data_IF_770958754771
#
_entry.id   IF_770958754771
#
_cell.length_a   1.000
_cell.length_b   1.000
_cell.length_c   1.000
_cell.angle_alpha   90.00
_cell.angle_beta   90.00
_cell.angle_gamma   90.00
#
_symmetry.space_group_name_H-M   'P 1'
#
loop_
_entity.id
_entity.type
_entity.pdbx_description
1 polymer ?
#
# COMPACT_ATOMS: atom_id res chain seq x y z
N UNK A 1 2.43 9.18 -6.11
CA UNK A 1 3.01 8.25 -4.78
C UNK A 1 3.40 7.00 -5.20
N UNK A 2 4.42 6.56 -4.42
CA UNK A 2 5.08 5.35 -5.06
C UNK A 2 4.64 3.87 -3.67
N UNK A 3 4.29 2.82 -4.66
CA UNK A 3 3.59 1.77 -3.90
C UNK A 3 5.01 0.81 -4.52
N UNK A 4 5.46 0.14 -3.24
CA UNK A 4 6.10 -0.77 -3.08
C UNK A 4 5.91 -2.55 -2.52
N UNK A 5 5.96 -3.49 -3.57
CA UNK A 5 5.53 -4.59 -2.63
C UNK A 5 6.84 -5.60 -3.33
N UNK A 6 7.46 -6.41 -2.25
CA UNK A 6 8.45 -7.18 -2.59
C UNK A 6 9.61 -6.45 -3.77
N UNK A 7 9.56 -6.86 -4.60
CA UNK A 7 10.38 -6.45 -5.99
C UNK A 7 10.19 -5.25 -7.16
N UNK A 8 8.78 -5.41 -6.60
CA UNK A 8 7.71 -4.59 -7.33
C UNK A 8 7.70 -3.11 -7.21
N UNK A 9 7.69 -2.04 -7.89
CA UNK A 9 7.31 -0.85 -7.69
C UNK A 9 6.05 -0.35 -8.60
N UNK A 10 5.11 0.43 -8.15
CA UNK A 10 4.01 0.80 -9.10
C UNK A 10 4.23 2.44 -8.49
N UNK A 11 4.03 3.70 -9.60
CA UNK A 11 3.88 4.85 -9.81
C UNK A 11 2.80 4.94 -9.55
N UNK A 12 1.96 5.81 -8.61
CA UNK A 12 0.58 5.87 -8.61
C UNK A 12 0.39 8.22 -8.76
N UNK A 13 -0.95 8.14 -9.38
CA UNK A 13 -0.93 9.88 -9.32
C UNK A 13 -2.52 10.24 -8.56
N UNK A 14 -2.32 11.43 -8.21
CA UNK A 14 -3.59 11.91 -7.48
C UNK A 14 -3.52 11.46 -5.99
N UNK A 15 -5.05 11.73 -5.57
CA UNK A 15 -5.13 11.15 -3.80
C UNK A 15 -5.83 9.71 -4.01
N UNK A 16 -5.63 9.32 -3.09
CA UNK A 16 -6.46 8.06 -2.91
C UNK A 16 -6.20 7.16 -1.52
N UNK A 17 -7.36 6.64 -1.32
CA UNK A 17 -6.58 5.53 -0.18
C UNK A 17 -5.63 4.44 0.04
N UNK A 18 -5.47 4.37 1.05
CA UNK A 18 -4.19 2.77 0.78
C UNK A 18 -5.09 1.95 0.26
N UNK A 19 -6.60 1.62 0.89
CA UNK A 19 -7.08 0.19 0.20
C UNK A 19 -7.13 0.47 -1.27
N UNK A 20 -7.33 1.58 -1.58
CA UNK A 20 -7.62 1.95 -3.25
C UNK A 20 -6.35 1.61 -3.81
N UNK A 21 -5.35 2.16 -3.65
CA UNK A 21 -4.25 1.89 -4.07
C UNK A 21 -3.89 0.14 -4.05
N UNK A 22 -4.38 -0.62 -2.80
CA UNK A 22 -4.15 -1.58 -2.86
C UNK A 22 -4.60 -2.25 -4.33
N UNK A 23 -6.01 -2.23 -4.23
CA UNK A 23 -6.90 -2.87 -5.45
C UNK A 23 -6.30 -2.21 -6.47
N UNK A 24 -5.63 -1.20 -7.14
CA UNK A 24 -5.27 -0.42 -7.92
C UNK A 24 -4.02 -1.79 -8.48
N UNK A 25 -2.83 -1.76 -7.30
CA UNK A 25 -1.66 -2.64 -8.18
C UNK A 25 -2.25 -3.94 -8.24
N UNK A 26 -3.44 -4.71 -7.96
CA UNK A 26 -3.61 -6.07 -8.40
C UNK A 26 -3.73 -6.41 -6.80
N UNK A 27 -3.29 -6.18 -5.92
CA UNK A 27 -3.68 -6.65 -4.35
C UNK A 27 -4.75 -7.10 -3.40
N UNK A 28 -5.05 -7.24 -2.70
CA UNK A 28 -6.10 -7.68 -1.68
C UNK A 28 -5.66 -7.04 -0.44
N UNK A 29 -6.70 -6.07 -0.54
CA UNK A 29 -6.05 -5.21 1.29
C UNK A 29 -6.33 -5.86 2.28
N UNK A 30 -7.17 -7.29 2.24
CA UNK A 30 -6.94 -7.73 3.69
C UNK A 30 -5.74 -9.05 3.34
N UNK A 31 -4.81 -9.10 2.18
CA UNK A 31 -3.27 -9.65 2.47
C UNK A 31 -2.59 -9.04 2.19
N UNK A 32 -2.55 -7.80 2.51
CA UNK A 32 -1.35 -6.98 2.90
C UNK A 32 -1.47 -5.72 4.22
N UNK A 33 -0.33 -5.66 4.92
CA UNK A 33 -0.15 -4.60 5.49
C UNK A 33 0.35 -3.16 4.86
N UNK A 34 0.03 -2.10 5.19
CA UNK A 34 1.33 -0.60 4.21
C UNK A 34 1.75 -0.03 5.60
N UNK A 35 2.70 -0.15 4.96
CA UNK A 35 4.07 0.99 6.40
C UNK A 35 4.05 2.19 5.56
N UNK A 36 4.19 3.09 5.94
CA UNK A 36 4.40 4.76 5.45
C UNK A 36 5.63 5.16 6.51
N UNK A 37 6.79 5.25 6.24
CA UNK A 37 8.22 5.99 6.55
C UNK A 37 8.13 4.63 8.15
N UNK A 38 7.87 3.73 7.96
CA UNK A 38 8.16 2.63 8.71
C UNK A 38 7.03 2.19 9.81
N UNK A 39 5.75 3.12 9.59
CA UNK A 39 4.91 2.92 10.95
C UNK A 39 3.68 1.97 9.99
N UNK A 40 2.96 1.39 10.62
CA UNK A 40 2.11 0.93 10.09
C UNK A 40 1.06 2.12 10.04
N UNK A 41 0.21 2.11 8.61
CA UNK A 41 -0.95 2.65 8.71
C UNK A 41 -2.10 1.97 8.34
N UNK A 42 -3.33 2.46 8.47
CA UNK A 42 -4.59 1.49 8.14
C UNK A 42 -4.79 1.82 6.90
N UNK A 43 -5.72 1.26 6.02
CA UNK A 43 -6.41 0.89 4.53
C UNK A 43 -7.34 1.90 4.37
N UNK A 44 -7.51 2.98 5.68
CA UNK A 44 -8.33 4.26 5.32
C UNK A 44 -7.32 5.37 5.58
N UNK A 45 -6.40 5.63 5.50
CA UNK A 45 -5.37 6.88 5.81
C UNK A 45 -5.28 7.18 3.89
N UNK A 46 -5.72 8.35 3.62
CA UNK A 46 -5.38 8.64 2.63
C UNK A 46 -3.84 9.30 1.97
N UNK A 47 -3.66 9.07 1.13
CA UNK A 47 -2.01 8.96 0.44
C UNK A 47 -2.47 10.14 -1.08
N UNK A 48 -1.20 10.45 -1.15
CA UNK A 48 -0.85 11.20 -2.03
C UNK A 48 0.43 12.00 -2.41
N UNK A 49 0.89 12.71 -3.26
CA UNK A 49 1.73 13.24 -3.42
C UNK A 49 3.12 12.70 -3.37
N UNK A 50 4.19 12.65 -2.50
CA UNK A 50 5.68 12.29 -2.61
C UNK A 50 5.04 10.85 -1.41
N UNK A 51 4.65 10.41 -1.02
CA UNK A 51 3.99 9.33 -0.08
C UNK A 51 4.89 8.37 -0.74
N UNK A 52 5.49 7.37 0.13
CA UNK A 52 5.98 6.34 -0.32
C UNK A 52 5.22 5.21 0.49
N UNK A 53 4.50 4.25 0.01
CA UNK A 53 3.80 2.99 0.62
C UNK A 53 4.94 1.54 0.28
N UNK A 54 5.37 1.12 1.45
CA UNK A 54 5.46 -0.25 1.50
C UNK A 54 4.30 -1.36 2.07
N UNK A 55 4.22 -2.37 1.06
CA UNK A 55 3.00 -3.52 1.49
C UNK A 55 4.07 -4.54 1.88
N UNK A 56 3.52 -5.09 3.00
CA UNK A 56 4.11 -6.50 3.65
C UNK A 56 2.91 -7.56 3.21
N UNK A 57 3.21 -8.83 3.04
CA UNK A 57 1.96 -9.46 3.08
C UNK A 57 2.19 -10.30 4.04
N UNK A 58 0.89 -10.59 4.24
CA UNK A 58 0.44 -10.67 6.18
C UNK A 58 -0.17 -12.42 5.44
N UNK A 59 0.73 -13.34 5.91
CA UNK A 59 0.45 -14.49 5.87
C UNK A 59 -0.50 -15.14 7.11
N UNK A 60 -2.15 -15.19 6.70
CA UNK A 60 -2.60 -15.34 7.58
C UNK A 60 -2.00 -17.44 8.01
N UNK A 61 -1.37 -17.31 8.44
CA UNK A 61 -1.37 -18.76 8.88
C UNK A 61 -2.59 -20.13 8.69
N UNK A 62 -2.39 -20.45 7.15
CA UNK A 62 -3.94 -21.01 6.80
C UNK A 62 -2.98 -22.25 5.97
#
# INVERSE_FOLDING_TARGET
>A
MKIIYRDKVWELKGRTSVRDAIRKVGLHPEAVLALRDGELITDDVIIAGDDTIKLISVVSGG
#
